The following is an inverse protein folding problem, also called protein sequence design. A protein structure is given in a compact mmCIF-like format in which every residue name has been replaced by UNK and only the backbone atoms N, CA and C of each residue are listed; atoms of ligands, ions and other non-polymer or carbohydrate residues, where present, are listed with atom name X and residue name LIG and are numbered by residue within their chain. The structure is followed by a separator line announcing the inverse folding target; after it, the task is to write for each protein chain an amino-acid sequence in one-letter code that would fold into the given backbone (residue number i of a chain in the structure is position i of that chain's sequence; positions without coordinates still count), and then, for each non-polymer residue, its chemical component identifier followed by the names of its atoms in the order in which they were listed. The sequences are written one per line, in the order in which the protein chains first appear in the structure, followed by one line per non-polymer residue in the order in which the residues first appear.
data_IF_091208200888
#
_entry.id   IF_091208200888
#
_cell.length_a   1.000
_cell.length_b   1.000
_cell.length_c   1.000
_cell.angle_alpha   90.00
_cell.angle_beta   90.00
_cell.angle_gamma   90.00
#
_symmetry.space_group_name_H-M   'P 1'
#
loop_
_entity.id
_entity.type
_entity.pdbx_description
1 polymer ?
#
# COMPACT_ATOMS: atom_id res chain seq x y z
N UNK A 1 2.78 -14.75 -11.36
CA UNK A 1 3.21 -15.23 -10.70
C UNK A 1 4.93 -14.58 -10.97
N UNK A 2 5.37 -14.10 -10.55
CA UNK A 2 7.23 -13.53 -10.90
C UNK A 2 7.69 -14.15 -9.67
N UNK A 3 8.90 -14.51 -10.36
CA UNK A 3 10.01 -14.97 -9.51
C UNK A 3 11.35 -13.66 -8.75
N UNK A 4 11.74 -13.82 -7.96
CA UNK A 4 12.80 -12.27 -7.12
C UNK A 4 13.97 -13.79 -6.95
N UNK A 5 14.69 -13.41 -7.61
CA UNK A 5 16.22 -14.29 -7.73
C UNK A 5 16.49 -13.92 -6.30
N UNK A 6 16.30 -15.37 -5.30
CA UNK A 6 16.85 -15.69 -3.99
C UNK A 6 16.42 -14.73 -2.85
N UNK A 7 15.19 -14.85 -3.28
CA UNK A 7 14.31 -14.88 -2.23
C UNK A 7 13.19 -14.66 -2.47
N UNK A 8 12.30 -15.17 -3.70
CA UNK A 8 11.35 -16.18 -3.81
C UNK A 8 10.47 -15.81 -4.77
N UNK A 9 9.21 -16.18 -4.98
CA UNK A 9 7.95 -15.83 -6.16
C UNK A 9 6.75 -14.75 -5.51
N UNK A 10 6.29 -13.88 -5.78
CA UNK A 10 5.28 -12.97 -5.43
C UNK A 10 3.57 -13.13 -6.85
N UNK A 11 2.96 -12.95 -6.54
CA UNK A 11 1.59 -12.65 -7.52
C UNK A 11 2.18 -11.17 -8.20
N UNK A 12 1.95 -10.67 -9.06
CA UNK A 12 2.55 -9.51 -9.94
C UNK A 12 1.16 -9.13 -10.91
N UNK A 13 0.72 -8.25 -10.99
CA UNK A 13 -0.37 -7.22 -11.83
C UNK A 13 0.56 -5.83 -12.49
N UNK A 14 1.03 -6.38 -13.70
CA UNK A 14 1.11 -5.17 -14.20
C UNK A 14 0.68 -4.47 -15.66
N UNK A 15 0.68 -3.35 -15.43
CA UNK A 15 -0.61 -2.56 -16.39
C UNK A 15 0.00 -0.96 -16.19
N UNK A 16 -0.77 -0.53 -17.44
CA UNK A 16 -0.39 1.09 -17.64
C UNK A 16 0.89 1.05 -18.88
N UNK A 17 0.81 2.44 -19.11
CA UNK A 17 2.10 2.69 -19.83
C UNK A 17 3.51 2.64 -20.05
N UNK A 18 4.44 2.15 -20.73
CA UNK A 18 5.80 1.97 -20.21
C UNK A 18 6.80 2.74 -20.09
N UNK A 19 6.17 4.33 -20.70
CA UNK A 19 6.90 5.86 -20.98
C UNK A 19 6.76 6.50 -19.87
N UNK A 20 5.83 6.14 -19.29
CA UNK A 20 5.84 7.09 -17.58
C UNK A 20 6.79 6.47 -16.47
N UNK A 21 6.73 7.01 -15.45
CA UNK A 21 6.93 6.38 -13.94
C UNK A 21 6.27 5.11 -13.67
N UNK A 22 7.10 4.62 -13.11
CA UNK A 22 6.63 3.21 -12.43
C UNK A 22 6.03 3.67 -11.13
N UNK A 23 4.85 3.16 -10.92
CA UNK A 23 4.02 3.59 -9.20
C UNK A 23 4.50 1.64 -9.17
N UNK A 24 4.82 1.44 -7.77
CA UNK A 24 5.30 0.60 -7.20
C UNK A 24 3.94 0.00 -5.96
N UNK A 25 2.73 -0.51 -5.98
CA UNK A 25 1.32 -0.12 -5.11
C UNK A 25 1.46 -1.29 -3.83
N UNK A 26 1.55 -0.68 -2.53
CA UNK A 26 2.08 -1.38 -1.43
C UNK A 26 1.12 -1.24 -0.58
N UNK A 27 0.65 -2.71 -0.14
CA UNK A 27 -1.15 -2.80 0.09
C UNK A 27 -0.66 -2.53 1.69
N UNK A 28 -1.85 -2.63 2.49
CA UNK A 28 -2.17 -2.65 4.00
C UNK A 28 -1.86 -4.26 4.47
N UNK A 29 -1.48 -3.86 5.73
CA UNK A 29 -1.52 -5.02 6.63
C UNK A 29 -2.73 -5.81 6.78
N UNK A 30 -2.52 -7.14 6.42
CA UNK A 30 -4.16 -7.98 6.44
C UNK A 30 -4.84 -8.07 5.30
N UNK A 31 -3.99 -6.89 3.97
CA UNK A 31 -4.81 -7.32 2.80
C UNK A 31 -3.71 -7.90 1.91
N UNK A 32 -4.16 -8.17 0.54
CA UNK A 32 -3.37 -7.92 -0.62
C UNK A 32 -3.49 -6.84 -1.42
N UNK A 33 -1.92 -6.75 -2.54
CA UNK A 33 -2.39 -5.61 -3.73
C UNK A 33 -3.76 -5.29 -3.95
N UNK A 34 -4.22 -6.35 -4.83
CA UNK A 34 -5.83 -6.53 -5.38
C UNK A 34 -6.90 -6.04 -3.94
N UNK A 35 -7.01 -6.29 -2.94
CA UNK A 35 -7.71 -5.79 -2.26
C UNK A 35 -7.48 -4.17 -1.86
N UNK A 36 -6.13 -3.69 -1.74
CA UNK A 36 -6.07 -2.20 -1.18
C UNK A 36 -6.50 -1.54 -2.61
N UNK A 37 -6.06 -2.08 -3.91
CA UNK A 37 -5.67 -1.26 -4.67
C UNK A 37 -7.20 -1.01 -6.02
N UNK A 38 -7.74 -2.01 -6.07
CA UNK A 38 -8.72 -1.96 -7.64
C UNK A 38 -9.25 -0.83 -7.62
N UNK A 39 -9.72 -0.21 -6.35
CA UNK A 39 -10.38 0.90 -6.62
C UNK A 39 -9.80 1.95 -7.30
N UNK A 40 -8.72 1.95 -7.47
CA UNK A 40 -7.74 3.17 -7.95
C UNK A 40 -6.79 2.49 -9.31
N UNK A 41 -6.97 1.29 -9.43
CA UNK A 41 -5.76 0.92 -10.55
C UNK A 41 -6.18 1.59 -11.90
N UNK A 42 -7.36 1.75 -12.46
CA UNK A 42 -7.88 2.51 -13.42
C UNK A 42 -7.61 4.10 -13.73
N UNK A 43 -7.88 4.49 -12.73
CA UNK A 43 -7.03 6.28 -12.37
C UNK A 43 -5.69 6.10 -12.65
N UNK A 44 -4.95 5.54 -11.48
CA UNK A 44 -3.07 5.62 -11.95
C UNK A 44 -2.76 5.38 -12.97
N UNK A 45 -3.34 4.27 -13.43
CA UNK A 45 -2.51 4.16 -15.07
C UNK A 45 -2.21 5.11 -15.66
N UNK A 46 -2.80 6.08 -15.81
CA UNK A 46 -2.73 7.49 -16.57
C UNK A 46 -1.71 8.04 -16.08
N UNK A 47 -1.16 7.63 -15.08
CA UNK A 47 0.33 8.62 -14.85
C UNK A 47 1.39 7.94 -14.71
N UNK A 48 1.62 6.57 -15.65
CA UNK A 48 2.63 5.83 -15.89
C UNK A 48 2.56 3.94 -15.61
N UNK A 49 3.45 3.59 -15.62
CA UNK A 49 3.60 2.19 -15.22
C UNK A 49 2.64 2.07 -13.94
N UNK A 50 2.12 0.73 -13.55
CA UNK A 50 1.20 0.91 -12.40
C UNK A 50 1.68 -1.34 -11.84
N UNK A 51 2.67 -0.82 -11.30
CA UNK A 51 2.65 -2.61 -10.48
C UNK A 51 2.39 -2.61 -9.09
N UNK A 52 1.24 -3.84 -8.98
CA UNK A 52 0.61 -4.00 -7.80
C UNK A 52 1.57 -5.60 -7.49
N UNK A 53 1.61 -5.45 -6.49
CA UNK A 53 2.05 -7.05 -5.74
C UNK A 53 1.86 -7.31 -4.79
N UNK A 54 1.71 -8.64 -4.39
CA UNK A 54 1.28 -9.30 -2.74
C UNK A 54 2.73 -9.20 -2.20
N UNK A 55 2.73 -8.12 -0.69
CA UNK A 55 4.26 -8.48 -0.10
C UNK A 55 4.05 -9.57 0.10
N UNK A 56 5.41 -9.80 1.05
CA UNK A 56 5.77 -11.18 1.30
C UNK A 56 5.14 -11.38 2.98
N UNK A 57 4.64 -12.59 3.11
CA UNK A 57 3.95 -13.43 3.58
C UNK A 57 2.25 -12.96 3.72
N UNK A 58 1.78 -12.17 2.79
CA UNK A 58 0.59 -11.67 2.66
C UNK A 58 0.02 -12.07 1.23
N UNK A 59 -0.92 -12.74 1.01
CA UNK A 59 -1.79 -13.54 -0.01
C UNK A 59 -0.91 -14.29 -0.93
N UNK A 60 -0.61 -13.76 -1.82
CA UNK A 60 0.22 -14.95 -2.99
C UNK A 60 1.79 -14.30 -2.81
N UNK A 61 2.17 -13.47 -1.60
CA UNK A 61 3.19 -13.04 -1.91
C UNK A 61 4.13 -13.76 -1.33
N UNK A 62 5.31 -14.33 -1.28
CA UNK A 62 6.64 -14.73 -0.30
C UNK A 62 6.26 -15.16 0.82
N UNK A 63 6.33 -16.52 0.59
CA UNK A 63 6.15 -16.89 2.14
C UNK A 63 7.52 -17.06 3.34
N UNK A 64 6.85 -16.72 4.24
CA UNK A 64 8.44 -16.67 5.19
C UNK A 64 7.98 -17.06 6.76
N UNK A 65 8.61 -17.54 7.18
CA UNK A 65 8.72 -17.84 8.66
C UNK A 65 9.01 -16.37 9.33
N UNK A 66 9.83 -15.47 8.97
CA UNK A 66 10.27 -14.53 9.74
C UNK A 66 9.47 -12.87 8.80
N UNK A 67 8.99 -12.03 9.53
CA UNK A 67 9.08 -10.98 8.48
C UNK A 67 9.32 -10.00 8.85
N UNK A 68 9.92 -9.02 8.18
CA UNK A 68 10.77 -7.79 8.20
C UNK A 68 10.33 -6.58 7.50
N UNK A 69 10.03 -5.24 7.40
CA UNK A 69 9.31 -4.84 6.82
C UNK A 69 10.70 -3.84 5.49
N UNK A 70 11.95 -4.19 6.00
CA UNK A 70 13.44 -4.39 5.01
C UNK A 70 13.19 -5.30 4.28
N UNK A 71 13.13 -6.88 4.59
CA UNK A 71 12.99 -7.61 3.67
C UNK A 71 11.56 -7.30 2.04
N UNK A 72 10.70 -6.50 2.79
CA UNK A 72 9.68 -5.99 2.05
C UNK A 72 10.40 -4.98 0.87
N UNK A 73 10.88 -3.65 1.43
CA UNK A 73 11.29 -2.74 0.69
C UNK A 73 12.85 -3.60 -0.04
N UNK A 74 13.32 -4.40 0.26
CA UNK A 74 14.49 -4.92 -0.95
C UNK A 74 13.87 -5.78 -2.16
N UNK A 75 12.65 -6.65 -1.45
CA UNK A 75 11.68 -7.40 -2.36
C UNK A 75 11.29 -6.09 -3.48
N UNK A 76 10.92 -5.11 -3.28
CA UNK A 76 10.04 -4.18 -4.63
C UNK A 76 11.32 -3.53 -5.29
N UNK A 77 12.55 -3.53 -5.13
CA UNK A 77 13.78 -3.34 -5.69
C UNK A 77 14.69 -4.39 -6.72
N UNK A 78 14.15 -5.59 -6.05
CA UNK A 78 14.13 -7.22 -6.51
C UNK A 78 13.01 -7.57 -7.90
N UNK A 79 11.40 -7.01 -7.23
CA UNK A 79 10.81 -6.69 -8.55
C UNK A 79 11.11 -5.52 -9.55
N UNK A 80 11.24 -4.49 -9.20
CA UNK A 80 11.98 -3.82 -9.97
C UNK A 80 13.32 -4.28 -11.43
N UNK A 81 14.31 -4.80 -10.35
CA UNK A 81 15.36 -5.60 -11.46
C UNK A 81 14.44 -6.66 -12.09
N UNK A 82 13.58 -7.58 -11.68
CA UNK A 82 13.08 -8.25 -12.93
C UNK A 82 12.47 -7.78 -13.48
N UNK A 83 11.46 -6.92 -13.48
CA UNK A 83 10.84 -5.99 -14.45
C UNK A 83 11.97 -4.66 -15.61
N UNK A 84 12.62 -4.64 -15.28
CA UNK A 84 13.70 -4.02 -15.90
C UNK A 84 13.95 -2.83 -15.47
N UNK A 85 13.31 -2.53 -14.34
CA UNK A 85 13.27 -1.06 -14.05
C UNK A 85 14.00 -0.47 -12.86
N UNK A 86 14.55 0.83 -13.75
CA UNK A 86 15.85 1.52 -13.25
C UNK A 86 15.05 2.45 -11.42
N UNK A 87 14.18 2.95 -12.07
CA UNK A 87 13.70 3.73 -10.54
C UNK A 87 11.81 3.56 -10.84
N UNK A 88 11.50 3.60 -9.20
CA UNK A 88 10.44 3.22 -9.22
C UNK A 88 9.64 4.92 -7.91
N UNK A 89 8.09 4.72 -8.31
CA UNK A 89 7.72 5.98 -7.40
C UNK A 89 6.43 4.30 -6.14
N UNK A 90 7.49 4.00 -4.85
CA UNK A 90 6.70 3.68 -4.13
C UNK A 90 5.61 4.31 -3.53
N UNK A 91 4.47 3.55 -3.71
CA UNK A 91 2.93 4.33 -3.21
C UNK A 91 2.57 3.35 -2.26
N UNK A 92 2.60 3.96 -1.05
CA UNK A 92 2.62 2.71 0.51
C UNK A 92 0.86 3.19 0.51
N UNK A 93 0.51 2.17 1.72
CA UNK A 93 -0.91 2.67 2.25
C UNK A 93 -0.70 1.79 3.53
N UNK A 94 -1.09 2.41 4.70
CA UNK A 94 -0.73 1.73 6.12
C UNK A 94 0.67 1.02 6.11
N UNK A 95 0.65 -0.01 6.16
CA UNK A 95 2.16 -0.95 6.29
C UNK A 95 3.07 -0.52 5.21
N UNK A 96 2.29 -0.74 4.11
CA UNK A 96 2.78 -0.60 2.69
C UNK A 96 3.59 0.93 2.69
N UNK A 97 2.86 1.53 3.21
CA UNK A 97 3.88 3.92 3.84
C UNK A 97 4.70 3.15 4.51
N UNK A 98 4.94 2.19 5.61
CA UNK A 98 6.17 2.38 6.32
C UNK A 98 7.37 1.20 5.52
N UNK A 99 6.75 0.60 4.50
CA UNK A 99 7.81 0.07 3.37
C UNK A 99 7.96 1.10 2.34
N UNK A 100 7.10 1.59 1.85
CA UNK A 100 7.79 2.55 0.99
C UNK A 100 9.04 3.49 1.86
N UNK A 101 8.70 4.32 2.91
CA UNK A 101 9.84 4.61 3.71
C UNK A 101 11.15 3.91 3.64
N UNK A 102 11.29 3.06 3.58
CA UNK A 102 12.25 1.97 4.10
C UNK A 102 12.93 1.58 2.41
N UNK A 103 12.20 1.57 1.56
CA UNK A 103 12.64 1.79 0.06
C UNK A 103 13.87 2.52 -0.32
N UNK A 104 13.02 4.10 0.00
CA UNK A 104 13.95 5.12 -0.33
C UNK A 104 15.12 4.96 0.55
N UNK A 105 14.97 4.58 2.26
CA UNK A 105 15.86 4.50 3.19
C UNK A 105 17.02 4.05 2.62
N UNK A 106 16.90 3.09 2.30
CA UNK A 106 17.76 1.22 1.86
C UNK A 106 17.84 1.49 0.57
N UNK A 107 17.38 1.96 -0.50
CA UNK A 107 17.57 2.13 -1.67
C UNK A 107 17.30 3.68 -2.80
N UNK A 108 18.00 4.75 -1.77
CA UNK A 108 17.38 6.12 -2.36
C UNK A 108 17.84 6.14 -4.09
N UNK A 109 18.86 5.70 -4.43
CA UNK A 109 18.86 5.88 -5.87
C UNK A 109 18.06 5.32 -6.88
N UNK A 110 16.87 4.19 -6.38
CA UNK A 110 16.18 3.42 -6.82
C UNK A 110 14.44 3.64 -7.10
N UNK A 111 14.57 5.16 -6.23
CA UNK A 111 13.45 6.03 -5.81
C UNK A 111 13.58 7.39 -6.24
N UNK A 112 12.14 8.07 -7.22
CA UNK A 112 12.14 9.05 -7.84
C UNK A 112 11.29 9.72 -7.18
N UNK A 113 10.45 9.46 -6.88
CA UNK A 113 9.34 9.54 -5.97
C UNK A 113 8.82 8.83 -4.92
N UNK A 114 8.07 9.53 -4.11
CA UNK A 114 7.07 8.98 -2.36
C UNK A 114 5.75 9.23 -2.28
N UNK A 115 5.03 8.56 -2.44
CA UNK A 115 3.31 8.39 -1.78
C UNK A 115 2.99 7.63 -1.01
N UNK A 116 2.64 8.50 0.36
CA UNK A 116 2.50 7.61 1.88
C UNK A 116 1.17 8.10 2.14
N UNK A 117 -0.31 7.35 1.95
CA UNK A 117 -1.07 7.01 2.83
C UNK A 117 -1.19 6.81 3.96
N UNK A 118 -2.33 7.11 4.87
CA UNK A 118 -2.33 6.55 6.01
C UNK A 118 -0.82 6.17 6.52
N UNK A 119 -0.34 7.19 6.82
CA UNK A 119 1.35 7.08 7.02
C UNK A 119 1.96 7.51 7.97
N UNK A 120 2.82 7.29 9.39
CA UNK A 120 3.21 7.31 9.90
C UNK A 120 4.95 7.36 10.06
N UNK A 121 5.12 8.01 10.54
CA UNK A 121 7.06 7.96 11.06
C UNK A 121 6.82 6.76 12.22
N UNK A 122 6.49 6.58 13.38
CA UNK A 122 6.30 5.89 14.36
C UNK A 122 4.64 5.50 14.81
N UNK A 123 4.66 4.18 15.20
CA UNK A 123 2.71 3.75 15.70
C UNK A 123 3.01 4.26 16.82
N UNK A 124 2.11 4.50 17.66
CA UNK A 124 1.62 4.23 19.22
C UNK A 124 1.10 3.03 19.57
N UNK A 125 1.84 2.40 20.03
CA UNK A 125 1.59 0.33 20.13
C UNK A 125 0.46 0.45 20.72
N UNK A 126 -0.44 1.16 21.56
CA UNK A 126 -1.85 0.93 22.24
C UNK A 126 -2.81 1.17 21.72
N UNK A 127 -2.62 1.87 20.83
CA UNK A 127 -3.68 3.04 20.06
C UNK A 127 -3.65 1.38 18.45
N UNK A 128 -2.65 1.17 17.87
CA UNK A 128 -2.17 -0.02 16.95
C UNK A 128 -2.81 -1.13 17.37
N UNK A 129 -2.36 -1.47 18.24
CA UNK A 129 -2.94 -2.93 18.97
C UNK A 129 -4.56 -3.02 18.92
N UNK A 130 -4.93 -1.92 19.65
CA UNK A 130 -6.82 -2.04 19.91
C UNK A 130 -7.47 -1.92 18.48
N UNK A 131 -6.68 -0.72 17.25
CA UNK A 131 -7.21 -0.80 15.87
C UNK A 131 -7.04 -1.80 15.09
N UNK A 132 -5.70 -1.93 14.80
CA UNK A 132 -5.48 -3.46 14.16
C UNK A 132 -6.24 -4.81 14.42
N UNK A 133 -6.39 -4.85 15.68
CA UNK A 133 -6.91 -6.32 15.88
C UNK A 133 -8.80 -5.78 15.70
N UNK A 134 -9.11 -4.49 16.10
CA UNK A 134 -10.64 -4.32 15.98
C UNK A 134 -11.01 -4.47 14.08
N UNK A 135 -9.92 -3.75 13.44
CA UNK A 135 -10.19 -3.91 12.13
C UNK A 135 -10.21 -5.31 11.79
N UNK A 136 -8.88 -5.81 12.15
CA UNK A 136 -9.08 -7.45 11.56
C UNK A 136 -10.30 -8.16 12.06
N UNK A 137 -11.04 -8.31 13.60
CA UNK A 137 -11.97 -8.35 13.70
C UNK A 137 -13.25 -8.29 13.36
N UNK A 138 -13.58 -7.19 12.82
CA UNK A 138 -14.65 -6.16 11.86
C UNK A 138 -14.46 -6.75 10.58
N UNK A 139 -12.95 -7.26 10.18
CA UNK A 139 -12.92 -7.72 8.86
C UNK A 139 -13.43 -9.04 9.03
N UNK A 140 -13.11 -9.81 9.81
CA UNK A 140 -13.57 -11.27 9.97
C UNK A 140 -15.40 -11.44 10.68
N UNK A 141 -15.94 -10.31 11.34
CA UNK A 141 -17.26 -10.56 11.32
C UNK A 141 -18.36 -10.05 10.22
N UNK A 142 -17.25 -9.12 8.94
CA UNK A 142 -17.78 -9.14 7.81
C UNK A 142 -17.87 -9.92 6.68
N UNK A 143 -17.54 -11.01 7.35
CA UNK A 143 -16.87 -12.17 6.25
C UNK A 143 -17.83 -13.48 7.04
N UNK A 144 -18.49 -13.09 7.84
CA UNK A 144 -19.06 -14.19 8.45
C UNK A 144 -20.86 -13.75 8.02
N UNK A 145 -21.39 -14.66 7.34
CA UNK A 145 -22.95 -14.64 6.90
C UNK A 145 -23.40 -14.14 8.06
N UNK A 146 -24.47 -13.01 7.45
CA UNK A 146 -25.36 -12.15 8.56
C UNK A 146 -26.13 -13.52 9.17
N UNK A 147 -26.40 -13.82 10.55
CA UNK A 147 -27.81 -14.29 10.95
C UNK A 147 -28.87 -13.91 10.50
N UNK A 148 -29.17 -12.82 10.04
CA UNK A 148 -30.26 -11.70 9.74
C UNK A 148 -30.84 -12.51 8.39
N UNK A 149 -31.70 -13.73 8.56
CA UNK A 149 -32.74 -13.52 7.84
C UNK A 149 -33.00 -13.43 6.19
N UNK A 150 -32.16 -14.12 5.43
CA UNK A 150 -32.39 -14.05 3.94
C UNK A 150 -33.81 -14.37 3.70
N UNK A 151 -34.44 -13.82 3.33
CA UNK A 151 -35.60 -13.94 2.24
C UNK A 151 -35.22 -14.74 1.69
N UNK A 152 -36.52 -15.95 1.73
CA UNK A 152 -36.16 -16.85 -0.37
C UNK A 152 -36.37 -16.10 -1.15
N UNK A 153 -35.48 -15.46 -1.87
CA UNK A 153 -35.25 -14.32 -2.93
C UNK A 153 -34.42 -13.73 -3.33
N UNK A 154 -33.74 -12.44 -2.39
CA UNK A 154 -32.56 -11.88 -2.88
C UNK A 154 -31.53 -12.51 -2.96
N UNK A 155 -31.63 -13.44 -3.09
CA UNK A 155 -30.11 -14.81 -3.87
C UNK A 155 -30.12 -14.56 -5.31
N UNK A 156 -30.86 -13.90 -6.01
CA UNK A 156 -30.90 -13.62 -7.56
C UNK A 156 -30.65 -12.38 -7.88
N UNK A 157 -30.24 -11.27 -7.40
CA UNK A 157 -30.18 -9.84 -7.57
C UNK A 157 -28.92 -8.87 -7.65
N UNK A 158 -27.56 -10.06 -7.07
CA UNK A 158 -26.94 -9.16 -6.35
C UNK A 158 -25.16 -9.45 -6.72
N UNK A 159 -24.80 -8.79 -7.30
CA UNK A 159 -22.86 -8.41 -7.83
C UNK A 159 -22.23 -8.42 -6.63
N UNK A 160 -23.17 -8.16 -5.27
CA UNK A 160 -22.71 -7.93 -4.02
C UNK A 160 -22.09 -9.04 -3.52
N UNK A 161 -22.61 -10.35 -3.52
CA UNK A 161 -22.38 -11.86 -3.36
C UNK A 161 -21.00 -12.17 -3.80
N UNK A 162 -20.60 -11.83 -4.99
CA UNK A 162 -19.74 -12.54 -6.05
C UNK A 162 -18.52 -11.57 -5.29
N UNK A 163 -18.27 -10.21 -5.10
CA UNK A 163 -17.09 -9.62 -4.44
C UNK A 163 -16.97 -9.98 -2.88
N UNK A 164 -17.98 -10.82 -2.03
CA UNK A 164 -18.19 -10.63 -1.18
C UNK A 164 -16.73 -12.08 -0.68
N UNK A 165 -17.21 -12.77 -1.70
CA UNK A 165 -16.79 -14.41 -1.78
C UNK A 165 -15.49 -14.30 -2.44
N UNK A 166 -14.91 -12.90 -2.57
CA UNK A 166 -13.69 -12.59 -3.68
C UNK A 166 -13.03 -12.64 -2.67
N UNK A 167 -13.51 -11.09 -1.80
CA UNK A 167 -12.61 -10.94 -0.66
C UNK A 167 -12.14 -11.70 0.50
N UNK A 168 -13.58 -12.53 0.74
CA UNK A 168 -13.35 -13.82 1.96
C UNK A 168 -12.03 -14.82 1.57
N UNK A 169 -12.17 -15.16 0.03
CA UNK A 169 -10.83 -15.18 -1.03
C UNK A 169 -9.21 -15.25 -0.59
N UNK A 170 -9.15 -13.65 -0.64
CA UNK A 170 -8.08 -12.83 -0.40
C UNK A 170 -7.72 -12.93 1.23
N UNK A 171 -8.97 -12.50 1.70
CA UNK A 171 -8.05 -12.72 3.20
C UNK A 171 -7.86 -13.53 3.56
N UNK A 172 -8.43 -14.68 3.75
CA UNK A 172 -8.35 -16.25 3.64
C UNK A 172 -6.57 -16.52 3.34
N UNK A 173 -6.21 -15.86 2.22
CA UNK A 173 -4.91 -16.48 1.84
C UNK A 173 -3.80 -15.89 2.39
N UNK A 174 -4.07 -14.82 3.81
CA UNK A 174 -3.03 -14.56 4.51
C UNK A 174 -3.05 -15.42 5.13
N UNK A 175 -2.14 -15.78 6.24
CA UNK A 175 -1.87 -16.67 8.08
C UNK A 175 -1.99 -15.45 8.94
N UNK A 176 -3.20 -15.99 10.06
CA UNK A 176 -3.19 -15.12 11.13
C UNK A 176 -1.83 -15.12 11.67
N UNK A 177 -0.87 -15.90 12.31
CA UNK A 177 0.56 -15.87 12.26
C UNK A 177 1.21 -15.06 11.44
N UNK A 178 1.01 -15.05 10.19
CA UNK A 178 1.68 -14.17 9.12
C UNK A 178 1.38 -12.56 9.98
N UNK A 179 0.26 -12.26 9.73
CA UNK A 179 -0.65 -10.84 10.27
C UNK A 179 0.29 -10.52 11.36
N UNK A 180 0.11 -11.73 12.62
CA UNK A 180 0.86 -10.88 14.02
C UNK A 180 2.22 -10.91 13.74
N UNK A 181 2.99 -11.27 12.78
CA UNK A 181 4.60 -11.23 12.89
C UNK A 181 4.28 -9.23 12.08
N UNK A 182 3.68 -9.28 11.13
CA UNK A 182 3.56 -7.95 10.11
C UNK A 182 3.44 -6.99 11.49
N UNK A 183 2.29 -6.96 12.12
CA UNK A 183 1.55 -5.95 13.29
C UNK A 183 2.79 -5.65 14.19
N UNK A 184 3.94 -6.94 14.70
CA UNK A 184 4.77 -6.72 15.56
C UNK A 184 5.85 -5.79 14.96
N UNK A 185 6.04 -6.07 13.58
CA UNK A 185 6.84 -5.18 12.78
C UNK A 185 6.51 -3.55 12.55
N UNK A 186 5.64 -3.67 12.30
CA UNK A 186 4.77 -2.10 12.28
C UNK A 186 4.87 -1.47 13.35
N UNK A 187 4.61 -2.10 14.68
CA UNK A 187 5.40 -1.34 16.06
C UNK A 187 6.87 -0.89 16.43
N UNK A 188 7.40 -1.86 15.79
CA UNK A 188 8.71 -1.62 15.97
C UNK A 188 9.31 -0.63 15.18
N UNK A 189 8.90 -0.37 13.66
CA UNK A 189 9.04 0.47 12.65
C UNK A 189 9.42 2.28 13.61
N UNK A 190 10.11 2.75 13.44
CA UNK A 190 10.72 3.95 13.71
C UNK A 190 11.46 5.02 12.61
N UNK A 191 10.79 5.48 11.28
CA UNK A 191 11.65 7.07 10.81
C UNK A 191 11.68 8.00 11.29
N UNK A 192 10.90 8.67 12.97
CA UNK A 192 11.34 9.62 13.58
C UNK A 192 12.53 10.51 13.49
N UNK A 193 13.98 9.57 12.96
CA UNK A 193 15.36 9.87 13.79
C UNK A 193 16.07 10.31 12.22
N UNK A 194 15.20 9.29 10.76
CA UNK A 194 15.27 9.77 10.14
C UNK A 194 14.87 10.38 8.44
N UNK A 195 13.71 10.71 9.03
CA UNK A 195 12.42 10.84 7.45
C UNK A 195 12.24 12.38 6.75
N UNK A 196 13.69 13.34 7.93
CA UNK A 196 13.60 14.68 7.29
C UNK A 196 14.53 14.40 6.62
N UNK A 197 15.38 13.52 5.93
CA UNK A 197 16.41 13.40 4.93
C UNK A 197 15.82 12.61 4.02
N UNK A 198 14.52 12.62 3.33
CA UNK A 198 13.66 12.30 2.35
C UNK A 198 13.93 13.62 1.37
N UNK A 199 14.89 12.87 0.01
CA UNK A 199 15.10 14.40 -0.77
C UNK A 199 14.64 13.87 -2.07
N UNK A 200 13.07 13.02 -1.97
CA UNK A 200 12.63 12.87 -3.66
C UNK A 200 10.91 14.09 -3.19
N UNK A 201 10.54 14.03 -4.49
CA UNK A 201 9.13 14.88 -4.53
C UNK A 201 8.43 13.49 -2.95
N UNK A 202 7.57 13.84 -2.66
CA UNK A 202 6.36 13.28 -1.87
C UNK A 202 5.52 13.82 -1.62
N UNK A 203 4.16 12.78 -1.36
CA UNK A 203 2.96 13.57 -1.36
C UNK A 203 2.36 12.39 0.09
N UNK A 204 2.03 13.32 1.16
CA UNK A 204 1.76 12.30 2.00
C UNK A 204 -0.12 12.58 2.37
N UNK A 205 -0.81 11.38 1.93
CA UNK A 205 -2.52 11.37 2.32
C UNK A 205 -3.12 11.29 3.50
N UNK A 206 -3.40 12.23 4.38
CA UNK A 206 -3.69 12.11 5.72
C UNK A 206 -5.67 11.76 5.40
N UNK A 207 -5.37 10.74 6.09
CA UNK A 207 -7.02 10.43 6.71
C UNK A 207 -8.01 10.73 7.84
N UNK A 208 -8.73 11.88 7.87
CA UNK A 208 -8.82 12.64 8.58
C UNK A 208 -9.41 12.04 9.52
N UNK A 209 -10.33 10.84 10.20
CA UNK A 209 -10.97 9.94 11.18
C UNK A 209 -9.91 8.76 11.20
N UNK A 210 -8.20 8.70 10.95
CA UNK A 210 -7.64 7.63 11.54
C UNK A 210 -7.55 7.74 12.95
N UNK A 211 -7.85 6.10 13.26
CA UNK A 211 -7.41 6.11 14.83
C UNK A 211 -6.28 5.10 15.08
N UNK A 212 -5.96 4.70 13.75
CA UNK A 212 -4.70 3.49 13.90
C UNK A 212 -3.31 4.21 14.01
N UNK A 213 -3.01 5.50 13.16
CA UNK A 213 -1.88 6.08 12.77
C UNK A 213 -2.52 7.13 13.90
N UNK A 214 -3.48 7.81 13.75
CA UNK A 214 -3.89 9.07 14.56
C UNK A 214 -3.85 10.58 13.36
N UNK A 215 -4.70 10.93 12.97
CA UNK A 215 -4.66 12.44 12.18
C UNK A 215 -3.19 13.16 12.59
N UNK A 216 -3.02 13.78 13.72
CA UNK A 216 -1.61 14.45 14.02
C UNK A 216 -0.29 13.69 13.95
N UNK A 217 -0.36 12.11 13.83
CA UNK A 217 0.99 11.89 13.18
C UNK A 217 1.30 11.88 12.45
N UNK A 218 0.31 11.60 11.20
CA UNK A 218 0.25 11.86 10.03
C UNK A 218 0.86 13.52 9.12
N UNK A 219 -0.27 14.10 9.87
CA UNK A 219 0.12 15.10 9.13
C UNK A 219 1.87 15.65 9.76
N UNK A 220 2.17 15.16 11.32
CA UNK A 220 3.44 15.48 11.66
C UNK A 220 4.68 14.49 10.99
N UNK A 221 4.56 13.57 10.00
CA UNK A 221 5.38 13.02 9.20
C UNK A 221 5.10 13.74 7.55
N UNK A 222 4.18 14.09 7.46
CA UNK A 222 4.45 15.44 6.18
C UNK A 222 5.32 16.67 6.62
N UNK A 223 5.15 17.16 7.72
CA UNK A 223 5.70 18.34 7.95
C UNK A 223 7.68 18.38 8.49
N UNK A 224 7.17 17.12 8.12
CA UNK A 224 8.89 16.46 8.78
C UNK A 224 10.02 16.34 7.45
N UNK A 225 9.21 16.22 5.90
CA UNK A 225 9.70 15.70 5.13
C UNK A 225 9.70 17.27 4.18
N UNK A 226 10.88 17.12 3.60
CA UNK A 226 11.23 18.58 3.05
C UNK A 226 10.10 18.33 1.74
N UNK A 227 9.66 19.61 1.25
CA UNK A 227 8.96 19.82 0.10
C UNK A 227 7.55 19.01 0.26
N UNK A 228 7.53 18.01 1.41
CA UNK A 228 6.08 17.14 1.13
C UNK A 228 5.19 17.71 0.87
N UNK A 229 3.79 17.08 -0.12
CA UNK A 229 2.51 17.69 -0.34
C UNK A 229 1.42 17.20 0.38
N UNK A 230 0.67 17.71 0.85
CA UNK A 230 -0.03 17.09 2.05
C UNK A 230 -1.62 16.66 1.08
N UNK A 231 -2.00 15.96 1.40
CA UNK A 231 -3.64 15.78 0.74
C UNK A 231 -4.54 15.05 1.80
N UNK A 232 -5.59 15.83 1.98
CA UNK A 232 -6.28 15.35 2.99
C UNK A 232 -7.51 14.68 2.84
N UNK A 233 -8.03 13.82 3.28
CA UNK A 233 -9.42 12.85 2.86
C UNK A 233 -10.01 13.14 4.27
N UNK A 234 -11.29 12.94 3.97
CA UNK A 234 -12.62 12.76 4.82
C UNK A 234 -12.93 11.32 5.11
N UNK A 235 -11.94 10.21 5.73
CA UNK A 235 -11.93 8.89 5.44
C UNK A 235 -10.97 8.64 7.16
N UNK A 236 -11.40 7.24 7.35
CA UNK A 236 -10.95 6.35 8.18
C UNK A 236 -9.59 6.04 7.97
N UNK A 237 -8.80 4.99 8.84
CA UNK A 237 -7.91 4.00 8.10
C UNK A 237 -8.04 2.85 7.37
N UNK A 238 -9.59 2.39 6.95
CA UNK A 238 -9.63 1.73 6.10
C UNK A 238 -10.67 2.21 4.97
N UNK A 239 -10.15 3.59 4.61
CA UNK A 239 -10.80 4.73 4.02
C UNK A 239 -10.64 3.98 2.57
N UNK A 240 -9.43 3.49 2.04
CA UNK A 240 -9.17 2.60 0.66
C UNK A 240 -10.54 1.62 0.08
N UNK A 241 -11.43 1.03 1.31
CA UNK A 241 -12.26 0.45 1.31
C UNK A 241 -13.46 0.57 1.10
N UNK A 242 -13.85 1.42 2.64
CA UNK A 242 -14.93 1.47 2.81
C UNK A 242 -15.51 3.69 2.53
N UNK A 243 -14.44 4.32 2.01
CA UNK A 243 -14.21 5.11 1.48
C UNK A 243 -13.92 5.69 0.20
N UNK A 244 -13.79 4.45 -0.65
CA UNK A 244 -12.86 4.53 -1.85
C UNK A 244 -13.06 5.79 -2.84
N UNK A 245 -14.58 6.06 -3.06
CA UNK A 245 -14.30 6.94 -4.01
C UNK A 245 -13.71 8.42 -3.31
N UNK A 246 -13.94 8.82 -2.10
CA UNK A 246 -13.02 9.89 -1.63
C UNK A 246 -11.67 9.71 -1.26
N UNK A 247 -11.04 8.45 -1.24
CA UNK A 247 -9.89 7.81 -1.20
C UNK A 247 -9.34 7.96 -2.72
N UNK A 248 -9.63 7.39 -3.59
CA UNK A 248 -8.98 7.52 -5.07
C UNK A 248 -9.38 8.98 -5.60
N UNK A 249 -9.78 9.66 -5.25
CA UNK A 249 -9.92 11.41 -5.44
C UNK A 249 -8.76 12.02 -5.14
N UNK A 250 -8.37 11.59 -3.47
CA UNK A 250 -6.99 12.30 -3.30
C UNK A 250 -5.81 11.18 -3.37
N UNK A 251 -5.83 10.26 -3.42
CA UNK A 251 -4.82 9.32 -3.93
C UNK A 251 -4.19 10.12 -5.69
N UNK A 252 -5.47 10.02 -6.16
CA UNK A 252 -5.25 10.55 -7.70
C UNK A 252 -4.42 12.26 -7.37
N UNK A 253 -4.75 13.11 -6.51
CA UNK A 253 -3.75 14.02 -6.35
C UNK A 253 -2.70 14.25 -5.68
N UNK A 254 -2.63 13.00 -4.66
CA UNK A 254 -1.18 12.84 -4.37
C UNK A 254 -0.29 12.25 -5.17
N UNK A 255 -0.82 11.08 -5.78
CA UNK A 255 0.34 10.80 -7.26
C UNK A 255 0.77 11.85 -8.65
N UNK A 256 -0.41 12.76 -8.73
CA UNK A 256 -0.53 13.41 -9.82
C UNK A 256 0.54 14.98 -9.55
N UNK A 257 0.49 14.89 -7.80
CA UNK A 257 1.33 15.95 -7.49
C UNK A 257 3.18 15.72 -7.31
N UNK A 258 3.49 14.46 -7.09
CA UNK A 258 4.48 13.89 -7.20
C UNK A 258 4.82 13.56 -8.78
N UNK A 259 4.69 13.25 -9.87
CA UNK A 259 4.43 13.10 -10.39
C UNK A 259 4.60 14.54 -11.48
N UNK A 260 4.21 15.42 -11.31
CA UNK A 260 4.41 16.75 -11.68
C UNK A 260 5.77 17.26 -11.08
N UNK A 261 6.24 16.58 -9.99
CA UNK A 261 7.72 17.20 -9.45
C UNK A 261 9.03 16.00 -9.80
N UNK A 262 8.62 15.25 -10.38
CA UNK A 262 9.63 14.10 -11.08
C UNK A 262 10.45 15.09 -11.70
N UNK A 263 11.82 14.37 -11.71
CA UNK A 263 13.22 14.63 -12.48
C UNK A 263 12.74 14.46 -14.12
N UNK A 264 13.14 14.80 -14.99
CA UNK A 264 12.74 14.86 -16.74
C UNK A 264 13.06 13.35 -17.14
N UNK A 265 12.36 13.35 -18.05
CA UNK A 265 11.56 12.05 -18.51
C UNK A 265 12.94 11.00 -18.86
N UNK A 266 13.75 11.66 -19.27
CA UNK A 266 14.99 10.83 -20.07
C UNK A 266 15.69 9.07 -19.31
N UNK A 267 14.90 9.15 -17.94
CA UNK A 267 14.88 7.64 -17.35
C UNK A 267 13.86 6.72 -17.73
N UNK A 268 12.96 7.07 -18.37
CA UNK A 268 11.80 6.50 -18.38
C UNK A 268 11.34 6.64 -20.36
N UNK A 269 12.57 6.48 -20.67
CA UNK A 269 12.48 5.98 -22.22
C UNK A 269 12.98 4.75 -21.88
N UNK A 270 12.39 3.58 -22.73
CA UNK A 270 12.83 2.43 -22.87
C UNK A 270 13.60 2.32 -23.55
N UNK A 271 15.14 1.55 -23.07
CA UNK A 271 15.88 1.28 -24.14
C UNK A 271 15.56 0.26 -25.42
N UNK A 272 14.73 0.45 -26.56
CA UNK A 272 14.70 0.25 -27.64
C UNK A 272 16.36 -0.04 -28.43
N UNK A 273 16.53 -1.19 -28.17
CA UNK A 273 17.70 -1.72 -29.16
C UNK A 273 17.43 -2.72 -28.80
#
# INVERSE_FOLDING_TARGET
MVDLPGRGATYVIDSGPHDGPTLVLLHSVACTGVMTWYPALAHLRRFGRVVVFDQRGHGQGIDTPRFLLEDCADDVVALADVLGVSTVVPVGYSMGSLVAQLVWRRHPSRVDGLVLCAAAAAVNRASYERVATGLFAALLESLSPPARRLAPGAALTQGYLRDHQWILGQVRSTSPGAITRAIAEDIRFDSTKWIHEVDVPTAVLVTLRDRAFGVSRQRWLADRIPDAVTVEVDAGHAGCTFASEKFVAGLVAAVESVRDRLPATERYRSAEG
#
